data_IF_108813700192
#
_entry.id   IF_108813700192
#
_cell.length_a   1.000
_cell.length_b   1.000
_cell.length_c   1.000
_cell.angle_alpha   90.00
_cell.angle_beta   90.00
_cell.angle_gamma   90.00
#
_symmetry.space_group_name_H-M   'P 1'
#
loop_
_entity.id
_entity.type
_entity.pdbx_description
1 polymer ?
#
# COMPACT_ATOMS: atom_id res chain seq x y z
N UNK A 1 -11.50 -0.98 25.56
CA UNK A 1 -10.06 -0.94 24.37
C UNK A 1 -11.12 -1.26 23.36
N UNK A 2 -11.61 -0.08 22.12
CA UNK A 2 -12.05 -0.31 20.94
C UNK A 2 -11.08 -0.43 19.81
N UNK A 3 -11.44 -1.10 18.57
CA UNK A 3 -10.81 -1.59 17.98
C UNK A 3 -11.58 -1.18 16.72
N UNK A 4 -11.00 -0.61 15.69
CA UNK A 4 -11.77 -0.23 14.25
C UNK A 4 -11.13 -1.40 13.55
N UNK A 5 -11.49 -2.07 13.11
CA UNK A 5 -11.37 -3.02 11.60
C UNK A 5 -11.89 -2.77 10.74
N UNK A 6 -10.54 -2.32 9.43
CA UNK A 6 -11.33 -2.35 8.40
C UNK A 6 -11.21 -3.21 7.38
N UNK A 7 -12.10 -3.60 5.92
CA UNK A 7 -12.06 -5.00 5.60
C UNK A 7 -12.75 -4.68 3.99
N UNK A 8 -11.99 -5.88 3.20
CA UNK A 8 -12.38 -5.34 1.79
C UNK A 8 -13.56 -6.32 1.07
N UNK A 9 -13.92 -5.85 0.45
CA UNK A 9 -15.51 -6.93 -0.27
C UNK A 9 -15.01 -8.40 -0.19
N UNK A 10 -14.22 -8.86 -0.75
CA UNK A 10 -13.93 -10.76 -0.15
C UNK A 10 -12.62 -10.75 0.24
N UNK A 11 -12.39 -9.97 1.39
CA UNK A 11 -11.23 -10.35 2.36
C UNK A 11 -11.38 -10.16 3.52
N UNK A 12 -11.30 -10.55 4.86
CA UNK A 12 -11.77 -10.61 5.68
C UNK A 12 -10.94 -10.78 6.92
N UNK A 13 -10.72 -10.77 8.27
CA UNK A 13 -10.01 -10.99 9.58
C UNK A 13 -10.61 -11.78 9.90
N UNK A 14 -10.21 -13.38 10.13
CA UNK A 14 -10.69 -14.57 10.84
C UNK A 14 -10.05 -14.65 11.86
N UNK A 15 -10.75 -15.12 13.07
CA UNK A 15 -10.21 -15.91 13.80
C UNK A 15 -9.20 -17.27 13.46
N UNK A 16 -8.46 -17.47 14.71
CA UNK A 16 -7.02 -18.40 14.51
C UNK A 16 -7.42 -19.58 14.31
N UNK A 17 -8.61 -20.07 14.66
CA UNK A 17 -9.26 -21.57 14.71
C UNK A 17 -9.54 -21.95 12.74
N UNK A 18 -10.24 -20.59 12.73
CA UNK A 18 -11.07 -20.22 10.67
C UNK A 18 -9.61 -20.18 10.18
N UNK A 19 -8.42 -20.16 9.87
CA UNK A 19 -7.29 -19.65 9.25
C UNK A 19 -6.58 -20.58 8.05
N UNK A 20 -7.15 -22.14 8.36
CA UNK A 20 -7.08 -23.07 7.11
C UNK A 20 -8.39 -23.24 6.71
N UNK A 21 -9.50 -22.87 6.72
CA UNK A 21 -10.90 -22.87 6.39
C UNK A 21 -11.22 -22.36 5.27
N UNK A 22 -11.81 -23.21 4.33
CA UNK A 22 -12.25 -22.21 3.16
C UNK A 22 -14.21 -21.30 3.52
N UNK A 23 -13.24 -20.23 3.20
CA UNK A 23 -14.84 -19.55 3.96
C UNK A 23 -15.90 -19.88 2.84
N UNK A 24 -16.91 -19.64 3.55
CA UNK A 24 -18.43 -20.12 2.69
C UNK A 24 -19.76 -19.33 3.36
N UNK A 25 -20.32 -19.10 3.12
CA UNK A 25 -21.82 -18.54 3.77
C UNK A 25 -22.12 -19.39 4.73
N UNK A 26 -22.28 -20.68 5.25
CA UNK A 26 -22.90 -20.82 6.08
C UNK A 26 -21.65 -21.02 7.08
N UNK A 27 -20.55 -20.71 7.11
CA UNK A 27 -19.25 -20.74 8.06
C UNK A 27 -18.41 -18.94 8.03
N UNK A 28 -19.31 -18.01 7.15
CA UNK A 28 -18.32 -16.85 7.13
C UNK A 28 -18.62 -16.68 8.60
N UNK A 29 -19.97 -16.23 8.91
CA UNK A 29 -20.37 -15.36 10.65
C UNK A 29 -19.34 -15.79 11.87
N UNK A 30 -19.48 -16.96 11.62
CA UNK A 30 -18.54 -17.87 12.97
C UNK A 30 -16.52 -17.86 12.86
N UNK A 31 -16.19 -18.01 11.61
CA UNK A 31 -15.29 -17.49 11.16
C UNK A 31 -14.91 -16.30 11.61
N UNK A 32 -15.39 -15.11 11.38
CA UNK A 32 -15.00 -13.87 11.54
C UNK A 32 -14.34 -13.66 12.72
N UNK A 33 -13.69 -12.79 12.83
CA UNK A 33 -12.71 -12.11 14.26
C UNK A 33 -13.61 -11.09 14.34
N UNK A 34 -14.12 -11.21 15.42
CA UNK A 34 -15.25 -10.25 16.22
C UNK A 34 -14.67 -9.44 17.34
N UNK A 35 -13.41 -9.93 18.21
CA UNK A 35 -12.59 -9.33 19.26
C UNK A 35 -11.33 -9.67 18.97
N UNK A 36 -10.41 -8.26 19.66
CA UNK A 36 -8.69 -9.12 19.96
C UNK A 36 -8.82 -9.16 21.04
N UNK A 37 -7.71 -10.10 21.00
CA UNK A 37 -7.63 -10.45 22.57
C UNK A 37 -6.72 -9.52 23.90
N UNK A 38 -7.09 -9.73 24.74
CA UNK A 38 -6.54 -8.63 25.86
C UNK A 38 -5.20 -8.43 25.97
N UNK A 39 -4.33 -9.62 25.80
CA UNK A 39 -2.88 -9.63 25.42
C UNK A 39 -2.09 -9.15 23.87
N UNK A 40 -3.06 -8.52 23.20
CA UNK A 40 -2.69 -8.08 21.94
C UNK A 40 -2.71 -6.52 22.31
N UNK A 41 -3.70 -6.24 23.43
CA UNK A 41 -3.70 -4.93 23.86
C UNK A 41 -2.91 -3.98 23.60
N UNK A 42 -1.41 -4.34 23.77
CA UNK A 42 -0.77 -3.07 23.93
C UNK A 42 -0.07 -2.85 22.16
N UNK A 43 -0.57 -3.17 21.22
CA UNK A 43 -0.12 -2.90 20.28
C UNK A 43 -1.19 -1.78 19.47
N UNK A 44 -0.81 -1.13 18.16
CA UNK A 44 -2.11 0.20 18.66
C UNK A 44 -2.59 -0.34 16.69
N UNK A 45 -1.97 -0.78 16.28
CA UNK A 45 -2.52 -1.51 14.57
C UNK A 45 -2.27 -2.93 14.44
N UNK A 46 -2.87 -3.59 13.52
CA UNK A 46 -2.64 -4.87 12.64
C UNK A 46 -2.76 -4.62 11.54
N UNK A 47 -2.11 -4.94 11.03
CA UNK A 47 -1.54 -5.21 9.18
C UNK A 47 -1.70 -6.10 8.61
N UNK A 48 -2.76 -6.48 7.55
CA UNK A 48 -1.54 -7.65 6.72
C UNK A 48 -0.56 -8.32 6.34
N UNK A 49 -0.46 -9.45 6.13
CA UNK A 49 1.13 -9.73 5.68
C UNK A 49 1.48 -8.81 4.10
N UNK A 50 2.61 -8.42 4.33
CA UNK A 50 3.24 -7.41 3.52
C UNK A 50 3.70 -8.56 2.08
N UNK A 51 3.31 -7.95 0.92
CA UNK A 51 3.98 -8.70 -0.31
C UNK A 51 5.22 -8.01 -1.28
N UNK A 52 6.32 -8.88 -1.20
CA UNK A 52 7.10 -8.39 -1.73
C UNK A 52 6.99 -7.99 -3.22
N UNK A 53 7.93 -6.88 -3.62
CA UNK A 53 7.72 -6.39 -5.29
C UNK A 53 8.81 -6.73 -6.10
N UNK A 54 10.15 -7.44 -5.68
CA UNK A 54 11.31 -7.71 -6.53
C UNK A 54 11.79 -8.43 -7.17
N UNK A 55 10.33 -9.23 -7.68
CA UNK A 55 10.28 -10.56 -8.25
C UNK A 55 9.95 -10.09 -10.09
N UNK A 56 10.21 -9.12 -10.49
CA UNK A 56 9.71 -8.80 -11.47
C UNK A 56 10.56 -9.68 -12.54
N UNK A 57 9.43 -9.65 -14.07
CA UNK A 57 10.05 -10.33 -14.81
C UNK A 57 11.32 -9.11 -15.98
N UNK A 58 12.29 -9.66 -16.02
CA UNK A 58 13.07 -8.94 -16.94
C UNK A 58 12.45 -8.13 -17.83
N UNK A 59 11.41 -8.83 -18.73
CA UNK A 59 11.23 -8.37 -20.30
C UNK A 59 9.97 -7.13 -19.75
N UNK A 60 9.16 -7.28 -18.27
CA UNK A 60 8.42 -6.44 -17.63
C UNK A 60 9.05 -4.98 -17.63
N UNK A 61 10.34 -5.04 -16.76
CA UNK A 61 11.30 -4.25 -16.81
C UNK A 61 11.40 -3.37 -17.96
N UNK A 62 11.80 -4.33 -19.15
CA UNK A 62 12.43 -2.96 -20.28
C UNK A 62 11.35 -2.15 -20.68
N UNK A 63 10.10 -3.07 -20.70
CA UNK A 63 8.72 -2.53 -21.29
C UNK A 63 8.33 -1.44 -20.60
N UNK A 64 7.89 -1.52 -19.29
CA UNK A 64 7.29 -0.51 -18.69
C UNK A 64 8.43 0.62 -17.59
N UNK A 65 9.34 -0.43 -17.34
CA UNK A 65 10.60 0.34 -16.47
C UNK A 65 11.62 0.64 -16.97
N UNK A 66 11.77 1.01 -18.34
CA UNK A 66 13.39 1.58 -19.09
C UNK A 66 13.46 2.57 -18.44
N UNK A 67 12.72 3.89 -18.21
CA UNK A 67 13.43 5.16 -17.68
C UNK A 67 14.11 5.11 -16.48
N UNK A 68 13.66 4.21 -15.66
CA UNK A 68 14.33 4.00 -14.40
C UNK A 68 15.47 3.28 -14.26
N UNK A 69 15.45 1.72 -15.66
CA UNK A 69 17.16 1.29 -16.03
C UNK A 69 17.61 2.51 -16.80
N UNK A 70 17.30 3.32 -16.99
CA UNK A 70 18.62 4.23 -17.74
C UNK A 70 18.94 4.88 -16.85
N UNK A 71 18.45 5.53 -15.89
CA UNK A 71 18.92 6.39 -14.32
C UNK A 71 19.66 5.22 -13.51
N UNK A 72 19.24 3.99 -13.36
CA UNK A 72 19.98 2.98 -11.97
C UNK A 72 20.08 2.08 -12.87
N UNK A 73 20.65 1.65 -13.50
CA UNK A 73 20.94 0.19 -14.57
C UNK A 73 21.00 -1.23 -13.96
N UNK A 74 21.62 -0.47 -12.06
CA UNK A 74 21.79 -2.05 -11.70
C UNK A 74 20.76 -2.22 -10.35
N UNK A 75 19.60 -2.00 -11.72
CA UNK A 75 17.89 -2.60 -10.99
C UNK A 75 18.04 -3.64 -11.46
N UNK A 76 18.17 -4.19 -12.87
CA UNK A 76 17.81 -5.00 -13.67
C UNK A 76 19.07 -6.44 -13.30
N UNK A 77 20.02 -5.80 -12.82
CA UNK A 77 20.57 -7.18 -12.34
C UNK A 77 20.38 -7.45 -10.96
N UNK A 78 20.16 -6.75 -10.31
CA UNK A 78 20.17 -7.03 -8.94
C UNK A 78 18.41 -6.83 -8.08
N UNK A 79 18.14 -8.04 -7.57
CA UNK A 79 16.46 -7.79 -7.55
C UNK A 79 16.76 -7.07 -6.11
N UNK A 80 17.48 -6.55 -4.95
CA UNK A 80 17.53 -5.74 -3.81
C UNK A 80 16.96 -4.08 -4.12
N UNK A 81 17.35 -4.23 -5.37
CA UNK A 81 17.12 -2.57 -5.92
C UNK A 81 15.91 -2.24 -6.55
N UNK A 82 14.83 -3.35 -6.72
CA UNK A 82 13.56 -3.43 -7.28
C UNK A 82 13.15 -2.48 -6.50
N UNK A 83 12.75 -1.32 -5.76
CA UNK A 83 12.42 -0.97 -4.79
C UNK A 83 11.17 -0.42 -4.95
N UNK A 84 9.73 -0.03 -4.30
CA UNK A 84 8.87 0.47 -4.57
C UNK A 84 8.66 1.46 -5.18
N UNK A 85 9.50 1.91 -5.51
CA UNK A 85 9.42 2.92 -5.98
C UNK A 85 9.79 2.86 -7.59
N UNK A 86 10.41 2.13 -7.59
CA UNK A 86 10.53 1.14 -9.21
C UNK A 86 9.30 0.39 -9.50
N UNK A 87 8.65 -0.24 -8.64
CA UNK A 87 7.48 -0.80 -8.66
C UNK A 87 6.48 -0.24 -9.20
N UNK A 88 6.27 0.93 -8.52
CA UNK A 88 5.28 2.31 -8.56
C UNK A 88 5.23 2.95 -10.30
N UNK A 89 6.59 3.06 -10.52
CA UNK A 89 6.82 3.73 -11.46
C UNK A 89 6.80 2.50 -13.12
N UNK A 90 6.66 1.30 -12.82
CA UNK A 90 6.11 0.29 -13.93
C UNK A 90 4.90 0.51 -13.90
N UNK A 91 4.22 1.02 -13.02
CA UNK A 91 2.69 0.37 -13.14
C UNK A 91 1.98 1.95 -13.54
N UNK A 92 2.68 3.40 -12.86
CA UNK A 92 1.66 4.45 -12.80
C UNK A 92 2.52 5.35 -13.47
N UNK A 93 3.79 5.10 -14.30
CA UNK A 93 4.60 6.19 -15.06
C UNK A 93 5.71 6.51 -13.95
N UNK A 94 6.82 6.51 -14.88
CA UNK A 94 8.05 7.32 -14.48
C UNK A 94 7.93 8.89 -13.94
N UNK A 95 8.12 8.93 -12.23
CA UNK A 95 8.46 10.05 -11.76
C UNK A 95 7.00 10.78 -11.29
N UNK A 96 5.82 9.81 -11.34
CA UNK A 96 4.40 10.27 -10.60
C UNK A 96 4.61 9.81 -9.30
N UNK A 97 4.88 9.26 -8.89
CA UNK A 97 5.23 9.07 -6.95
C UNK A 97 6.27 10.40 -6.83
N UNK A 98 7.33 10.70 -7.62
CA UNK A 98 8.14 11.95 -7.09
C UNK A 98 6.70 12.75 -6.61
N UNK A 99 5.67 13.35 -8.02
CA UNK A 99 5.21 14.14 -8.05
C UNK A 99 3.82 14.06 -7.13
N UNK A 100 3.61 12.95 -6.66
CA UNK A 100 2.17 13.18 -5.60
C UNK A 100 3.43 13.24 -4.38
N UNK A 101 4.78 12.58 -3.84
CA UNK A 101 5.50 13.31 -2.74
C UNK A 101 5.48 14.79 -3.03
N UNK A 102 5.65 14.99 -3.34
CA UNK A 102 6.35 16.45 -3.52
C UNK A 102 4.49 17.10 -2.94
N UNK A 103 3.68 16.65 -2.91
CA UNK A 103 2.49 17.13 -2.13
C UNK A 103 2.43 16.72 -1.11
N UNK A 104 3.11 16.55 -0.17
CA UNK A 104 2.55 15.45 1.20
C UNK A 104 3.00 16.72 1.95
N UNK A 105 2.83 16.57 3.30
CA UNK A 105 3.69 18.01 3.89
C UNK A 105 4.79 17.54 4.41
N UNK A 106 5.55 18.59 4.81
CA UNK A 106 7.23 18.31 5.02
C UNK A 106 7.15 17.06 6.05
N UNK A 107 6.41 17.30 7.29
CA UNK A 107 7.35 15.99 7.85
C UNK A 107 7.07 14.48 8.22
N UNK A 108 6.03 14.43 7.01
CA UNK A 108 5.98 13.00 6.27
C UNK A 108 6.76 12.57 5.23
N UNK A 109 7.21 13.69 4.33
CA UNK A 109 7.43 13.60 2.86
C UNK A 109 8.97 12.97 2.86
N UNK A 110 9.65 13.10 3.75
CA UNK A 110 11.18 12.64 3.71
C UNK A 110 11.02 10.87 3.91
N UNK A 111 10.50 10.75 5.31
CA UNK A 111 10.18 9.27 5.75
C UNK A 111 9.46 8.60 4.32
N UNK A 112 8.56 9.05 3.65
CA UNK A 112 7.80 8.48 2.99
C UNK A 112 8.57 8.43 1.48
N UNK A 113 9.75 9.47 1.20
CA UNK A 113 10.21 9.45 0.55
C UNK A 113 11.46 8.07 0.60
N UNK A 114 12.07 8.17 1.77
CA UNK A 114 13.01 7.17 2.04
C UNK A 114 12.16 5.62 2.19
N UNK A 115 11.41 5.51 2.95
CA UNK A 115 10.44 4.75 2.57
C UNK A 115 10.50 3.69 0.99
N UNK A 116 9.96 4.36 0.17
CA UNK A 116 9.53 3.76 -1.31
C UNK A 116 10.98 3.36 -1.81
N UNK A 117 11.60 4.17 -1.18
CA UNK A 117 12.89 4.32 -1.94
C UNK A 117 13.72 2.86 -1.69
N UNK A 118 13.52 2.66 -0.54
CA UNK A 118 14.46 1.80 0.39
C UNK A 118 13.97 -0.10 0.46
N UNK A 119 12.29 -0.21 0.27
CA UNK A 119 11.94 -1.29 0.90
C UNK A 119 10.99 -1.59 -0.40
N UNK A 120 11.30 -2.76 -0.43
CA UNK A 120 11.01 -4.31 -1.54
C UNK A 120 9.71 -4.73 -1.23
N UNK A 121 9.03 -4.20 0.22
CA UNK A 121 7.86 -5.01 0.37
C UNK A 121 6.89 -3.91 0.60
N UNK A 122 5.88 -4.18 0.67
CA UNK A 122 4.47 -3.12 0.88
C UNK A 122 3.04 -3.94 1.09
N UNK A 123 2.32 -3.48 2.07
CA UNK A 123 0.62 -3.83 2.52
C UNK A 123 0.13 -3.54 1.05
N UNK A 124 -0.51 -4.25 0.33
CA UNK A 124 -1.27 -4.54 -1.16
C UNK A 124 -2.86 -3.97 -0.71
N UNK A 125 -3.35 -4.07 0.72
CA UNK A 125 -4.55 -3.94 0.63
C UNK A 125 -4.96 -2.87 1.98
N UNK A 126 -5.90 -2.03 1.40
CA UNK A 126 -6.41 -0.95 2.93
C UNK A 126 -7.52 -2.34 3.29
N UNK A 127 -6.25 -3.04 4.42
CA UNK A 127 -7.26 -3.84 5.70
C UNK A 127 -5.92 -3.92 6.33
N UNK A 128 -6.98 -3.19 7.48
CA UNK A 128 -6.05 -3.32 9.25
C UNK A 128 -6.97 -2.86 10.10
N UNK A 129 -6.74 -3.16 11.10
CA UNK A 129 -7.02 -3.12 12.68
C UNK A 129 -6.67 -1.88 13.27
N UNK A 130 -7.09 -1.07 13.99
CA UNK A 130 -6.30 -0.50 14.83
C UNK A 130 -7.29 0.18 15.89
N UNK A 131 -6.21 1.33 16.86
CA UNK A 131 -6.90 2.12 17.81
C UNK A 131 -7.74 2.96 17.19
N UNK A 132 -8.84 3.63 17.27
CA UNK A 132 -9.81 5.14 16.66
C UNK A 132 -9.03 5.96 16.26
N UNK A 133 -7.85 6.27 17.13
CA UNK A 133 -7.23 7.73 17.48
C UNK A 133 -6.04 7.55 16.02
N UNK A 134 -5.84 5.81 16.22
CA UNK A 134 -5.02 6.04 15.01
C UNK A 134 -5.37 5.96 13.80
N UNK A 135 -6.56 5.33 13.34
CA UNK A 135 -7.20 5.33 12.09
C UNK A 135 -7.74 6.57 11.32
N UNK A 136 -8.08 7.71 12.32
CA UNK A 136 -8.65 9.19 12.27
C UNK A 136 -6.92 9.71 12.43
N UNK A 137 -6.20 9.50 12.41
CA UNK A 137 -4.94 9.78 11.90
C UNK A 137 -4.15 9.87 10.94
N UNK A 138 -4.39 9.04 10.47
CA UNK A 138 -3.96 8.06 9.62
C UNK A 138 -4.81 8.57 8.02
N UNK A 139 -6.09 8.49 8.10
CA UNK A 139 -7.09 9.13 7.63
C UNK A 139 -7.05 10.67 7.22
N UNK A 140 -6.86 11.04 8.55
CA UNK A 140 -6.67 12.72 8.38
C UNK A 140 -5.52 12.72 7.32
N UNK A 141 -4.61 12.67 7.50
CA UNK A 141 -2.95 12.97 6.84
C UNK A 141 -3.35 12.27 4.98
N UNK A 142 -3.94 11.34 4.87
CA UNK A 142 -3.98 10.44 3.90
C UNK A 142 -5.12 11.20 2.83
N UNK A 143 -6.14 11.69 3.42
CA UNK A 143 -7.29 12.23 2.44
C UNK A 143 -6.66 13.64 2.08
N UNK A 144 -6.05 14.69 2.83
CA UNK A 144 -4.92 15.82 3.02
C UNK A 144 -4.40 15.63 1.70
N UNK A 145 -3.16 14.47 2.00
CA UNK A 145 -2.53 14.37 1.17
C UNK A 145 -3.16 14.25 -0.83
N UNK A 146 -4.17 13.25 -0.56
CA UNK A 146 -4.90 12.42 -1.94
C UNK A 146 -5.33 14.41 -2.31
N UNK A 147 -6.32 15.07 -1.54
CA UNK A 147 -7.05 16.01 -2.45
C UNK A 147 -6.11 17.36 -2.50
N UNK A 148 -4.51 17.22 -1.93
CA UNK A 148 -3.51 18.18 -2.45
C UNK A 148 -3.41 17.42 -3.90
N UNK A 149 -3.24 16.61 -4.18
CA UNK A 149 -2.64 15.67 -4.98
C UNK A 149 -4.15 15.82 -6.86
N UNK A 150 -4.94 15.80 -5.94
CA UNK A 150 -6.30 16.05 -7.12
C UNK A 150 -6.10 17.67 -7.50
N UNK A 151 -5.70 18.34 -6.64
CA UNK A 151 -6.06 20.05 -6.98
C UNK A 151 -5.05 20.42 -8.12
N UNK A 152 -3.86 19.43 -8.02
CA UNK A 152 -2.68 19.81 -8.80
C UNK A 152 -2.99 18.90 -10.00
N UNK A 153 -2.73 17.99 -9.74
CA UNK A 153 -2.87 16.69 -11.11
C UNK A 153 -4.51 16.60 -11.80
N UNK A 154 -5.53 17.07 -10.99
CA UNK A 154 -6.90 17.16 -11.43
C UNK A 154 -7.44 15.96 -12.40
N UNK A 155 -8.33 15.10 -12.19
CA UNK A 155 -8.29 14.07 -12.91
C UNK A 155 -8.95 14.25 -14.84
N UNK A 156 -9.25 14.90 -15.15
CA UNK A 156 -9.00 15.37 -16.52
C UNK A 156 -8.03 15.01 -17.56
N UNK A 157 -6.78 14.87 -16.49
CA UNK A 157 -5.45 14.89 -17.50
C UNK A 157 -4.88 13.29 -17.34
N UNK A 158 -6.16 12.50 -16.28
CA UNK A 158 -5.57 11.23 -16.44
C UNK A 158 -6.14 10.27 -17.41
N UNK A 159 -5.00 9.83 -18.60
CA UNK A 159 -5.82 8.86 -19.10
C UNK A 159 -5.05 7.49 -19.10
N UNK A 160 -6.09 7.03 -19.50
CA UNK A 160 -6.13 5.01 -19.49
C UNK A 160 -5.95 4.48 -17.59
N UNK A 161 -5.72 3.37 -17.73
CA UNK A 161 -6.41 2.61 -16.55
C UNK A 161 -4.76 2.92 -15.88
N UNK A 162 -3.62 3.23 -15.58
CA UNK A 162 -2.21 3.22 -15.28
C UNK A 162 -2.00 4.42 -14.78
N UNK A 163 -2.56 5.84 -15.17
CA UNK A 163 -3.22 6.94 -15.19
C UNK A 163 -4.17 7.59 -13.82
N UNK A 164 -5.26 7.00 -14.00
CA UNK A 164 -6.28 7.00 -12.98
C UNK A 164 -6.06 5.60 -11.60
N UNK A 165 -4.83 5.23 -11.60
CA UNK A 165 -4.57 4.69 -10.22
C UNK A 165 -3.45 5.88 -9.66
N UNK A 166 -3.61 6.69 -9.88
CA UNK A 166 -2.23 7.54 -8.74
C UNK A 166 -3.18 8.05 -6.95
N UNK A 167 -4.69 8.00 -7.72
CA UNK A 167 -5.30 8.53 -6.19
C UNK A 167 -5.71 6.71 -5.40
#
# INVERSE_FOLDING_TARGET
NQWIGFCQKRRFWVNENSRNYKLSKENLKESLLTQIKDELSNFESFLCEPIFVNNVKKIKMLKKGYMSLLKKPSIFFNKNYQFLKFHFDMHHGYGNLDKAISCMNDNDKEDFNRYVSLNIKFNPHIMFISKPEIAERWFTDLFSWLFRCEKIFGFKNLQGYETTRLY
#
